data_IF_006466067803
#
_entry.id   IF_006466067803
#
_cell.length_a   1.000
_cell.length_b   1.000
_cell.length_c   1.000
_cell.angle_alpha   90.00
_cell.angle_beta   90.00
_cell.angle_gamma   90.00
#
_symmetry.space_group_name_H-M   'P 1'
#
loop_
_entity.id
_entity.type
_entity.pdbx_description
1 polymer ?
#
# COMPACT_ATOMS: atom_id res chain seq x y z
N UNK A 1 -48.75 -0.60 -20.82
CA UNK A 1 -47.64 0.30 -19.72
C UNK A 1 -46.99 -1.00 -19.70
N UNK A 2 -45.35 -0.80 -20.05
CA UNK A 2 -44.43 -1.55 -19.65
C UNK A 2 -43.72 -1.56 -18.34
N UNK A 3 -43.67 -2.19 -17.66
CA UNK A 3 -43.51 -1.66 -16.09
C UNK A 3 -41.80 -2.20 -16.34
N UNK A 4 -41.23 -0.52 -15.90
CA UNK A 4 -39.99 -0.38 -16.24
C UNK A 4 -39.28 -1.15 -14.49
N UNK A 5 -39.41 -2.23 -14.59
CA UNK A 5 -38.71 -3.12 -13.67
C UNK A 5 -37.32 -3.05 -13.46
N UNK A 6 -37.08 -1.53 -12.56
CA UNK A 6 -35.35 -1.35 -12.65
C UNK A 6 -34.48 -2.46 -11.93
N UNK A 7 -33.67 -3.03 -12.76
CA UNK A 7 -32.58 -4.25 -12.72
C UNK A 7 -32.38 -3.58 -11.34
N UNK A 8 -32.38 -4.45 -10.36
CA UNK A 8 -31.64 -4.11 -8.64
C UNK A 8 -30.83 -5.12 -8.47
N UNK A 9 -29.55 -4.57 -8.27
CA UNK A 9 -28.09 -5.04 -7.79
C UNK A 9 -28.03 -4.83 -6.53
N UNK A 10 -27.59 -5.79 -5.80
CA UNK A 10 -27.33 -5.77 -4.11
C UNK A 10 -26.09 -6.02 -3.82
N UNK A 11 -25.51 -5.81 -3.45
CA UNK A 11 -23.79 -5.86 -2.77
C UNK A 11 -24.27 -6.40 -1.40
N UNK A 12 -23.32 -7.08 -1.08
CA UNK A 12 -23.06 -8.15 0.37
C UNK A 12 -21.55 -7.70 0.97
N UNK A 13 -21.27 -6.53 1.25
CA UNK A 13 -20.09 -6.50 2.11
C UNK A 13 -20.24 -5.65 3.07
N UNK A 14 -18.83 -5.63 3.77
CA UNK A 14 -18.73 -4.70 4.98
C UNK A 14 -18.77 -3.18 4.81
N UNK A 15 -18.86 -2.09 6.00
CA UNK A 15 -18.69 -1.08 5.41
C UNK A 15 -17.20 -0.43 5.18
N UNK A 16 -16.23 -1.43 5.91
CA UNK A 16 -14.51 -0.84 5.82
C UNK A 16 -14.22 -1.57 4.89
N UNK A 17 -14.74 -2.39 3.93
CA UNK A 17 -13.87 -3.71 3.28
C UNK A 17 -13.18 -2.68 2.06
N UNK A 18 -11.84 -2.81 2.03
CA UNK A 18 -11.40 -1.92 0.37
C UNK A 18 -12.02 -2.72 -0.94
N UNK A 19 -12.59 -4.37 -0.79
CA UNK A 19 -12.98 -4.52 -2.04
C UNK A 19 -14.21 -4.05 -2.48
N UNK A 20 -14.80 -3.21 -1.34
CA UNK A 20 -16.18 -3.18 -1.41
C UNK A 20 -16.05 -1.48 -2.14
N UNK A 21 -14.95 -0.88 -2.34
CA UNK A 21 -14.80 0.56 -2.57
C UNK A 21 -14.94 0.26 -4.56
N UNK A 22 -14.77 -0.77 -4.68
CA UNK A 22 -14.84 -0.79 -5.89
C UNK A 22 -16.19 -0.57 -6.91
N UNK A 23 -17.01 -0.69 -6.21
CA UNK A 23 -18.54 0.26 -6.25
C UNK A 23 -18.10 1.00 -7.14
N UNK A 24 -16.82 1.84 -7.15
CA UNK A 24 -16.21 3.46 -7.90
C UNK A 24 -16.42 3.18 -9.18
N UNK A 25 -16.56 1.88 -9.76
CA UNK A 25 -16.86 1.60 -10.99
C UNK A 25 -18.24 1.74 -11.39
N UNK A 26 -19.08 1.18 -10.57
CA UNK A 26 -20.49 1.50 -10.52
C UNK A 26 -21.34 2.52 -11.01
N UNK A 27 -20.72 3.53 -9.71
CA UNK A 27 -21.07 5.03 -9.63
C UNK A 27 -20.92 5.77 -11.25
N UNK A 28 -19.44 5.54 -11.93
CA UNK A 28 -19.20 6.35 -12.73
C UNK A 28 -19.63 5.09 -14.10
N UNK A 29 -20.09 3.97 -13.99
CA UNK A 29 -20.52 3.40 -14.97
C UNK A 29 -22.43 3.77 -14.85
N UNK A 30 -22.98 4.82 -13.90
CA UNK A 30 -24.17 5.11 -14.13
C UNK A 30 -25.04 3.61 -13.57
N UNK A 31 -24.32 2.54 -12.79
CA UNK A 31 -25.38 1.45 -12.26
C UNK A 31 -25.61 1.50 -10.78
N UNK A 32 -26.87 1.42 -10.32
CA UNK A 32 -27.15 1.64 -9.29
C UNK A 32 -26.87 0.39 -8.50
N UNK A 33 -26.04 0.39 -7.51
CA UNK A 33 -25.62 -1.01 -6.79
C UNK A 33 -26.37 -0.26 -5.41
N UNK A 34 -27.13 -1.48 -4.52
CA UNK A 34 -27.86 -1.28 -3.13
C UNK A 34 -26.46 -1.72 -2.44
N UNK A 35 -26.00 -0.92 -1.33
CA UNK A 35 -25.16 -1.85 -0.22
C UNK A 35 -26.19 -2.82 1.01
N UNK A 36 -25.84 -3.46 1.48
CA UNK A 36 -26.73 -3.75 2.28
C UNK A 36 -25.99 -3.64 3.61
N UNK A 37 -26.82 -2.53 4.16
CA UNK A 37 -26.79 -1.83 5.65
C UNK A 37 -26.09 -2.59 6.59
N UNK A 38 -26.64 -3.43 7.25
CA UNK A 38 -26.48 -4.47 8.58
C UNK A 38 -25.62 -5.79 8.01
N UNK A 39 -24.34 -5.51 7.37
CA UNK A 39 -23.57 -6.93 6.83
C UNK A 39 -22.67 -6.84 7.69
N UNK A 40 -22.56 -8.13 8.58
CA UNK A 40 -21.59 -8.28 9.76
C UNK A 40 -20.62 -9.54 9.40
N UNK A 41 -19.72 -8.79 9.41
CA UNK A 41 -18.24 -9.64 9.24
C UNK A 41 -18.46 -10.68 10.64
N UNK A 42 -18.29 -12.24 9.74
CA UNK A 42 -18.33 -13.12 10.55
C UNK A 42 -19.70 -13.53 11.47
N UNK A 43 -20.52 -13.11 10.92
CA UNK A 43 -22.04 -13.33 11.48
C UNK A 43 -22.97 -13.47 9.94
N UNK A 44 -23.03 -12.69 9.45
CA UNK A 44 -23.88 -12.11 8.25
C UNK A 44 -23.50 -13.64 6.84
N UNK A 45 -21.86 -13.48 6.88
CA UNK A 45 -21.18 -14.15 6.08
C UNK A 45 -21.51 -15.67 6.21
N UNK A 46 -21.77 -16.67 7.15
CA UNK A 46 -21.95 -17.92 7.38
C UNK A 46 -23.27 -18.62 7.17
N UNK A 47 -24.57 -17.49 7.32
CA UNK A 47 -25.61 -17.82 6.87
C UNK A 47 -25.76 -19.01 6.11
N UNK A 48 -26.56 -20.23 6.18
CA UNK A 48 -26.87 -20.90 4.71
C UNK A 48 -27.14 -20.28 4.20
N UNK A 49 -27.64 -18.95 3.71
CA UNK A 49 -28.48 -18.26 2.78
C UNK A 49 -27.00 -17.11 1.59
N UNK A 50 -26.23 -16.90 2.84
CA UNK A 50 -24.97 -16.25 2.40
C UNK A 50 -23.79 -17.57 1.61
N UNK A 51 -23.92 -18.84 2.55
CA UNK A 51 -22.85 -19.79 1.72
C UNK A 51 -23.71 -20.63 0.72
N UNK A 52 -25.23 -20.00 0.24
CA UNK A 52 -25.55 -20.57 -1.39
C UNK A 52 -25.14 -19.90 -2.39
N UNK A 53 -25.22 -18.26 -2.30
CA UNK A 53 -24.52 -17.76 -2.95
C UNK A 53 -22.89 -17.68 -3.96
N UNK A 54 -22.18 -17.90 -2.14
CA UNK A 54 -20.59 -17.55 -2.17
C UNK A 54 -20.45 -19.48 -1.58
N UNK A 55 -20.29 -20.30 -1.97
CA UNK A 55 -20.45 -21.91 -1.69
C UNK A 55 -18.69 -21.54 -1.42
N UNK A 56 -17.47 -20.63 -1.64
CA UNK A 56 -16.02 -20.76 -0.89
C UNK A 56 -16.44 -20.19 0.70
N UNK A 57 -17.60 -19.45 0.85
CA UNK A 57 -17.86 -18.94 2.22
C UNK A 57 -17.05 -18.33 3.21
N UNK A 58 -16.33 -17.66 2.53
CA UNK A 58 -14.83 -17.90 2.60
C UNK A 58 -14.25 -16.35 3.81
N UNK A 59 -14.70 -17.34 5.05
CA UNK A 59 -13.65 -17.26 5.98
C UNK A 59 -12.39 -18.20 5.76
N UNK A 60 -11.23 -17.80 4.39
CA UNK A 60 -11.12 -19.18 4.37
C UNK A 60 -9.50 -19.12 4.91
N UNK A 61 -9.13 -20.08 5.67
CA UNK A 61 -8.26 -20.80 6.54
C UNK A 61 -7.13 -21.23 5.45
N UNK A 62 -6.76 -19.64 4.62
CA UNK A 62 -5.94 -20.36 3.76
C UNK A 62 -4.70 -18.70 3.92
N UNK A 63 -5.55 -17.83 3.96
CA UNK A 63 -4.85 -16.38 4.07
C UNK A 63 -4.40 -16.14 5.91
N UNK A 64 -2.86 -16.26 5.82
CA UNK A 64 -2.43 -16.63 7.13
C UNK A 64 -2.94 -15.52 7.85
N UNK A 65 -3.16 -16.09 9.16
CA UNK A 65 -3.97 -15.28 10.39
C UNK A 65 -5.22 -14.50 10.13
N UNK A 66 -6.65 -15.31 10.26
CA UNK A 66 -7.88 -14.75 10.81
C UNK A 66 -8.69 -13.81 10.31
N UNK A 67 -7.87 -13.03 9.28
CA UNK A 67 -8.76 -11.81 8.69
C UNK A 67 -9.40 -12.00 7.48
N UNK A 68 -10.86 -12.57 7.91
CA UNK A 68 -10.93 -12.84 6.68
C UNK A 68 -11.66 -11.37 6.05
N UNK A 69 -10.84 -11.08 4.78
CA UNK A 69 -11.49 -10.21 3.61
C UNK A 69 -12.51 -10.73 3.02
N UNK A 70 -14.22 -10.61 3.63
CA UNK A 70 -14.56 -11.01 2.53
C UNK A 70 -14.89 -10.74 1.08
N UNK A 71 -14.86 -11.87 0.30
CA UNK A 71 -15.25 -11.46 -0.94
C UNK A 71 -16.44 -10.63 -0.95
N UNK A 72 -16.35 -9.92 -1.93
CA UNK A 72 -18.10 -9.05 -1.81
C UNK A 72 -18.76 -10.15 -2.84
N UNK A 73 -19.91 -9.91 -2.70
CA UNK A 73 -20.78 -10.97 -3.64
C UNK A 73 -21.95 -10.09 -4.15
N UNK A 74 -22.08 -9.69 -4.99
CA UNK A 74 -22.97 -9.23 -6.42
C UNK A 74 -24.27 -10.31 -6.80
N UNK A 75 -25.66 -9.38 -6.05
CA UNK A 75 -26.62 -10.51 -6.25
C UNK A 75 -26.59 -9.67 -7.99
N UNK A 76 -27.50 -10.43 -8.97
CA UNK A 76 -27.39 -10.18 -9.62
C UNK A 76 -29.40 -11.13 -10.64
N UNK A 77 -29.94 -10.39 -11.26
CA UNK A 77 -31.05 -10.81 -11.61
C UNK A 77 -30.63 -12.74 -12.43
N UNK A 78 -29.44 -12.93 -12.98
CA UNK A 78 -29.08 -13.75 -13.44
C UNK A 78 -28.47 -14.95 -12.26
N UNK A 79 -28.42 -14.15 -11.13
CA UNK A 79 -27.39 -14.96 -10.15
C UNK A 79 -25.95 -14.38 -9.80
N UNK A 80 -25.81 -15.15 -8.26
CA UNK A 80 -24.66 -14.17 -7.26
C UNK A 80 -23.34 -14.43 -8.34
N UNK A 81 -22.64 -13.16 -8.22
CA UNK A 81 -21.76 -13.14 -8.79
C UNK A 81 -20.21 -12.64 -7.38
N UNK A 82 -19.49 -13.15 -7.13
CA UNK A 82 -18.24 -13.52 -6.49
C UNK A 82 -16.61 -12.93 -6.97
N UNK A 83 -15.87 -12.50 -5.68
CA UNK A 83 -15.05 -11.82 -6.62
C UNK A 83 -14.81 -10.62 -7.11
N UNK A 84 -13.91 -9.88 -6.29
CA UNK A 84 -14.08 -8.15 -6.55
C UNK A 84 -13.92 -7.39 -7.74
N UNK A 85 -13.06 -8.25 -8.56
CA UNK A 85 -12.79 -7.55 -9.88
C UNK A 85 -13.57 -8.31 -10.69
N UNK A 86 -14.33 -9.32 -10.49
CA UNK A 86 -15.32 -10.03 -11.70
C UNK A 86 -16.36 -9.38 -11.54
N UNK A 87 -16.77 -8.89 -10.35
CA UNK A 87 -17.94 -8.08 -9.99
C UNK A 87 -17.72 -6.51 -10.35
N UNK A 88 -16.25 -6.35 -10.52
CA UNK A 88 -16.21 -4.59 -11.30
C UNK A 88 -16.33 -5.03 -12.86
N UNK A 89 -15.89 -5.84 -13.09
CA UNK A 89 -15.67 -6.47 -14.83
C UNK A 89 -17.00 -6.84 -15.07
N UNK A 90 -18.07 -6.95 -14.23
CA UNK A 90 -19.66 -7.19 -14.50
C UNK A 90 -20.54 -5.70 -14.70
N UNK A 91 -19.95 -5.36 -13.97
CA UNK A 91 -20.86 -3.87 -13.88
C UNK A 91 -20.08 -3.08 -14.63
N UNK A 92 -19.19 -2.98 -15.29
CA UNK A 92 -18.43 -2.21 -16.30
C UNK A 92 -18.95 -2.83 -17.71
N UNK A 93 -19.49 -3.45 -17.60
CA UNK A 93 -19.87 -4.60 -18.95
C UNK A 93 -21.44 -4.27 -18.69
N UNK A 94 -22.38 -3.61 -17.84
CA UNK A 94 -23.27 -3.71 -17.98
C UNK A 94 -23.88 -2.49 -19.00
N UNK A 95 -23.12 -1.70 -19.39
CA UNK A 95 -23.13 -0.45 -20.24
C UNK A 95 -22.67 -0.60 -21.54
N UNK A 96 -23.43 -0.51 -22.01
CA UNK A 96 -23.01 -0.25 -23.71
C UNK A 96 -22.03 0.89 -24.09
N UNK A 97 -20.87 0.66 -24.32
CA UNK A 97 -20.00 1.83 -24.97
C UNK A 97 -19.29 2.51 -23.18
N UNK A 98 -19.18 1.75 -22.11
CA UNK A 98 -18.16 2.08 -21.15
C UNK A 98 -16.70 1.60 -21.08
N UNK A 99 -16.11 3.41 -21.06
CA UNK A 99 -14.67 3.35 -21.56
C UNK A 99 -13.64 2.69 -20.50
N UNK A 100 -14.67 2.79 -18.62
CA UNK A 100 -13.81 2.19 -18.25
C UNK A 100 -13.08 0.78 -18.14
N UNK A 101 -13.31 -0.19 -18.95
CA UNK A 101 -12.63 -1.66 -19.44
C UNK A 101 -12.03 -1.49 -20.62
N UNK A 102 -11.98 0.00 -21.22
CA UNK A 102 -10.94 -0.04 -22.31
C UNK A 102 -11.87 -0.25 -23.95
N UNK A 103 -11.63 0.59 -24.74
CA UNK A 103 -12.45 0.55 -26.19
C UNK A 103 -12.02 -0.30 -26.95
N UNK A 104 -10.55 -0.62 -26.71
CA UNK A 104 -9.82 -1.78 -27.81
C UNK A 104 -9.01 -2.51 -26.72
N UNK A 105 -8.87 -3.50 -27.99
CA UNK A 105 -8.52 -4.60 -26.98
C UNK A 105 -6.73 -4.38 -26.39
N UNK A 106 -6.08 -3.68 -26.51
CA UNK A 106 -5.02 -2.99 -26.17
C UNK A 106 -5.13 -2.57 -25.05
N UNK A 107 -6.36 -1.62 -24.77
CA UNK A 107 -6.69 -0.88 -23.93
C UNK A 107 -7.35 -1.47 -22.99
N UNK A 108 -8.01 -3.02 -23.03
CA UNK A 108 -8.42 -3.77 -22.21
C UNK A 108 -7.48 -4.26 -21.67
N UNK A 109 -6.36 -5.16 -22.27
CA UNK A 109 -5.13 -5.79 -22.46
C UNK A 109 -4.63 -4.77 -21.02
N UNK A 110 -4.13 -3.52 -21.03
CA UNK A 110 -3.61 -2.79 -20.22
C UNK A 110 -4.15 -2.40 -19.01
N UNK A 111 -5.75 -2.57 -18.87
CA UNK A 111 -6.58 -2.35 -17.66
C UNK A 111 -6.22 -3.94 -17.07
N UNK A 112 -6.61 -4.79 -17.56
CA UNK A 112 -6.40 -6.32 -16.80
C UNK A 112 -4.91 -6.48 -16.36
N UNK A 113 -3.97 -5.83 -17.11
CA UNK A 113 -2.70 -5.83 -16.51
C UNK A 113 -2.70 -5.46 -15.68
N UNK A 114 -2.81 -4.17 -15.09
CA UNK A 114 -2.97 -3.27 -14.13
C UNK A 114 -3.66 -3.88 -12.73
N UNK A 115 -5.04 -4.79 -13.29
CA UNK A 115 -5.87 -5.57 -12.06
C UNK A 115 -5.10 -6.67 -11.45
N UNK A 116 -4.24 -7.71 -12.36
CA UNK A 116 -3.97 -8.52 -12.16
C UNK A 116 -2.48 -8.27 -11.26
N UNK A 117 -1.73 -7.21 -11.46
CA UNK A 117 -0.26 -6.66 -11.13
C UNK A 117 -0.80 -5.98 -9.89
N UNK A 118 -1.90 -5.21 -9.41
CA UNK A 118 -2.39 -4.89 -8.47
C UNK A 118 -2.60 -6.45 -7.46
N UNK A 119 -3.19 -7.24 -7.81
CA UNK A 119 -3.56 -7.93 -7.07
C UNK A 119 -2.34 -8.99 -6.23
N UNK A 120 -1.84 -9.46 -7.44
CA UNK A 120 -0.63 -10.05 -7.13
C UNK A 120 0.94 -9.80 -6.49
N UNK A 121 0.78 -8.46 -7.03
CA UNK A 121 2.35 -7.57 -7.15
C UNK A 121 2.17 -6.60 -5.83
N UNK A 122 0.67 -6.30 -5.73
CA UNK A 122 0.76 -5.10 -4.32
C UNK A 122 -0.19 -5.67 -3.24
N UNK A 123 -1.21 -5.98 -3.23
CA UNK A 123 -1.88 -6.55 -2.26
C UNK A 123 -1.56 -7.70 -1.92
N UNK A 124 -0.73 -8.96 -1.84
CA UNK A 124 -0.09 -10.16 -1.89
C UNK A 124 0.74 -9.51 -0.51
N UNK A 125 1.52 -8.61 -1.29
CA UNK A 125 2.73 -7.75 -0.46
C UNK A 125 2.47 -6.99 0.88
N UNK A 126 1.30 -6.13 0.75
CA UNK A 126 1.09 -5.44 1.23
C UNK A 126 0.55 -6.19 2.56
N UNK A 127 -0.30 -7.11 2.46
CA UNK A 127 -1.13 -7.61 3.50
C UNK A 127 0.01 -8.58 4.38
N UNK A 128 0.92 -9.15 3.72
CA UNK A 128 1.89 -9.71 4.68
C UNK A 128 2.82 -8.72 5.33
N UNK A 129 2.97 -7.52 5.21
CA UNK A 129 3.28 -6.49 5.97
C UNK A 129 2.34 -5.41 7.11
N UNK A 130 1.53 -5.97 6.40
CA UNK A 130 -0.29 -4.88 7.29
C UNK A 130 -1.24 -6.09 7.84
N UNK A 131 -1.17 -7.09 8.08
CA UNK A 131 -1.85 -8.13 9.17
C UNK A 131 -1.20 -7.91 10.16
N UNK A 132 0.14 -8.33 10.39
CA UNK A 132 0.71 -8.39 11.84
C UNK A 132 0.60 -7.19 12.90
N UNK A 133 1.17 -5.91 11.65
CA UNK A 133 0.62 -4.82 13.04
C UNK A 133 -0.85 -4.37 12.86
N UNK A 134 -1.69 -4.72 12.32
CA UNK A 134 -3.10 -4.82 12.87
C UNK A 134 -3.38 -5.70 14.15
N UNK A 135 -2.37 -6.86 14.82
CA UNK A 135 -2.82 -7.65 15.43
C UNK A 135 -3.57 -9.00 14.96
N UNK A 136 -3.40 -9.10 13.90
CA UNK A 136 -4.39 -10.04 13.26
C UNK A 136 -3.05 -11.36 12.82
N UNK A 137 -1.77 -11.19 12.35
CA UNK A 137 -1.04 -12.35 12.22
C UNK A 137 0.51 -12.13 13.52
N UNK A 138 0.88 -13.41 13.51
CA UNK A 138 2.29 -13.08 14.19
C UNK A 138 3.25 -12.36 13.35
N UNK A 139 3.78 -11.17 14.11
CA UNK A 139 5.01 -10.35 12.93
C UNK A 139 6.10 -11.54 13.01
N UNK A 140 6.56 -11.63 12.20
CA UNK A 140 8.00 -12.29 11.27
C UNK A 140 8.66 -11.60 10.90
N UNK A 141 9.95 -10.66 11.56
CA UNK A 141 10.75 -9.67 11.05
C UNK A 141 10.92 -9.53 9.91
N UNK A 142 11.83 -11.07 8.76
CA UNK A 142 12.43 -11.27 7.95
C UNK A 142 11.42 -11.00 6.64
N UNK A 143 10.07 -11.43 6.72
CA UNK A 143 9.12 -11.51 6.07
C UNK A 143 8.38 -9.86 5.66
N UNK A 144 8.59 -9.09 6.90
CA UNK A 144 8.28 -7.95 6.46
C UNK A 144 9.27 -7.04 6.09
N UNK A 145 10.15 -7.32 6.03
CA UNK A 145 11.69 -6.28 5.20
C UNK A 145 10.99 -6.92 3.66
N UNK A 146 11.33 -7.74 3.69
CA UNK A 146 11.38 -8.78 1.64
C UNK A 146 10.23 -7.60 0.98
N UNK A 147 8.92 -7.87 1.74
CA UNK A 147 8.05 -7.06 1.59
C UNK A 147 7.83 -5.79 1.27
N UNK A 148 8.38 -4.90 1.84
CA UNK A 148 8.90 -3.66 1.85
C UNK A 148 9.70 -3.70 0.62
N UNK A 149 10.96 -4.41 0.86
CA UNK A 149 12.16 -3.87 -0.58
C UNK A 149 11.12 -4.32 -2.23
N UNK A 150 10.36 -5.39 -2.18
CA UNK A 150 9.25 -5.42 -3.22
C UNK A 150 8.39 -3.81 -3.64
N UNK A 151 7.95 -2.83 -2.73
CA UNK A 151 7.98 -1.93 -2.82
C UNK A 151 8.97 -0.85 -3.34
N UNK A 152 10.02 -0.77 -2.62
CA UNK A 152 11.16 -0.32 -3.49
C UNK A 152 11.23 -0.01 -4.93
N UNK A 153 11.26 -1.46 -5.44
CA UNK A 153 11.38 -2.08 -7.31
C UNK A 153 10.23 -1.45 -7.30
N UNK A 154 8.92 -0.86 -6.49
CA UNK A 154 7.45 -0.43 -7.59
C UNK A 154 7.45 0.95 -7.56
N UNK A 155 8.45 1.70 -6.66
CA UNK A 155 8.21 3.42 -6.62
C UNK A 155 9.41 3.99 -7.38
N UNK A 156 10.57 3.15 -8.34
CA UNK A 156 11.40 3.43 -9.14
C UNK A 156 12.61 2.95 -8.27
N UNK A 157 13.42 3.68 -7.35
CA UNK A 157 14.43 3.58 -7.00
C UNK A 157 14.31 4.04 -5.12
N UNK A 158 15.15 3.30 -4.40
CA UNK A 158 15.54 3.97 -3.10
C UNK A 158 17.12 4.68 -3.41
N UNK A 159 17.15 5.73 -2.15
CA UNK A 159 18.45 6.17 -2.18
C UNK A 159 18.46 6.22 -0.26
N UNK A 160 19.93 5.93 0.02
CA UNK A 160 20.01 6.60 1.49
C UNK A 160 21.11 8.03 1.62
N UNK A 161 20.68 8.55 2.45
CA UNK A 161 21.93 9.70 2.79
C UNK A 161 22.36 9.82 4.36
N UNK A 162 23.44 10.05 3.82
CA UNK A 162 24.56 10.11 5.19
C UNK A 162 24.68 11.25 5.89
N UNK A 163 24.71 11.77 6.97
CA UNK A 163 25.32 12.93 7.46
C UNK A 163 26.44 13.44 7.40
N UNK A 164 27.37 13.91 6.43
CA UNK A 164 29.07 13.97 6.38
C UNK A 164 29.19 14.77 7.46
N UNK A 165 28.66 15.82 8.30
CA UNK A 165 29.22 16.14 9.56
C UNK A 165 28.79 15.70 10.60
N UNK A 166 28.47 14.58 11.46
CA UNK A 166 28.69 14.04 13.10
C UNK A 166 28.76 15.17 14.07
N UNK A 167 27.80 15.07 14.75
CA UNK A 167 28.13 16.36 16.21
C UNK A 167 28.19 15.58 17.42
N UNK A 168 28.42 16.28 18.05
CA UNK A 168 28.77 15.82 19.64
C UNK A 168 27.83 16.07 20.23
N UNK A 169 26.44 17.13 19.81
CA UNK A 169 25.59 17.46 20.57
C UNK A 169 23.88 16.60 20.04
N UNK A 170 23.62 15.97 20.87
CA UNK A 170 22.20 15.17 20.28
C UNK A 170 21.07 16.12 19.89
N UNK A 171 20.53 17.12 20.35
CA UNK A 171 20.20 18.22 20.52
C UNK A 171 19.74 18.79 19.38
N UNK A 172 21.30 19.19 18.55
CA UNK A 172 21.39 19.96 17.67
C UNK A 172 21.17 18.80 17.03
N UNK A 173 21.61 17.86 16.63
CA UNK A 173 21.37 16.34 15.17
C UNK A 173 20.00 16.57 14.59
N UNK A 174 18.93 16.37 16.01
CA UNK A 174 17.87 16.44 16.17
C UNK A 174 16.59 17.58 15.33
N UNK A 175 17.34 18.73 15.82
CA UNK A 175 16.75 19.83 14.96
C UNK A 175 17.19 20.05 13.59
N UNK A 176 18.64 19.83 13.23
CA UNK A 176 18.91 19.35 12.10
C UNK A 176 18.16 18.91 10.98
N UNK A 177 17.91 17.63 11.35
CA UNK A 177 17.38 16.58 11.00
C UNK A 177 15.96 16.87 11.14
N UNK A 178 15.06 17.78 11.83
CA UNK A 178 13.92 18.56 12.21
C UNK A 178 13.52 19.50 10.80
N UNK A 179 14.63 20.53 10.68
CA UNK A 179 14.69 21.36 9.95
C UNK A 179 14.63 21.08 8.26
N UNK A 180 15.49 20.20 7.89
CA UNK A 180 15.72 19.18 6.90
C UNK A 180 14.50 18.60 6.43
N UNK A 181 13.60 18.10 7.17
CA UNK A 181 12.51 17.27 7.06
C UNK A 181 11.60 18.45 6.52
N UNK A 182 11.15 19.69 7.23
CA UNK A 182 10.69 20.69 6.96
C UNK A 182 10.98 21.54 5.52
N UNK A 183 12.13 21.56 5.30
CA UNK A 183 12.48 21.72 4.13
C UNK A 183 11.93 21.01 3.23
N UNK A 184 12.25 19.74 3.50
CA UNK A 184 11.62 18.64 2.38
C UNK A 184 10.12 18.45 1.99
N UNK A 185 9.32 19.34 2.69
CA UNK A 185 7.89 19.09 2.76
C UNK A 185 7.55 19.26 1.34
N UNK A 186 7.75 20.16 0.79
CA UNK A 186 7.77 20.27 -1.25
C UNK A 186 7.48 19.02 -1.68
N UNK A 187 8.10 18.30 -1.41
CA UNK A 187 8.85 16.90 -2.15
C UNK A 187 7.43 15.68 -1.32
N UNK A 188 6.73 16.13 0.00
CA UNK A 188 5.84 15.13 0.44
C UNK A 188 4.81 14.62 -1.01
N UNK A 189 4.68 14.60 -1.95
CA UNK A 189 3.81 14.49 -2.56
C UNK A 189 4.35 13.08 -3.74
N UNK A 190 5.57 13.33 -3.82
CA UNK A 190 6.70 12.62 -4.55
C UNK A 190 7.73 11.48 -3.76
N UNK A 191 7.58 11.81 -2.72
CA UNK A 191 8.93 11.52 -1.95
C UNK A 191 8.27 10.43 -0.42
N UNK A 192 8.69 9.46 0.32
CA UNK A 192 8.47 8.59 1.69
C UNK A 192 9.55 8.96 1.61
N UNK A 193 10.09 9.64 3.28
CA UNK A 193 11.66 9.34 3.73
C UNK A 193 11.16 8.47 5.23
N UNK A 194 12.70 8.56 5.97
CA UNK A 194 12.45 7.88 6.98
C UNK A 194 14.08 8.32 7.22
N UNK A 195 14.84 8.93 8.99
CA UNK A 195 15.52 9.65 9.07
C UNK A 195 15.84 9.22 10.58
N UNK A 196 16.90 8.54 10.55
CA UNK A 196 17.51 7.71 11.76
C UNK A 196 18.71 8.86 12.82
N UNK A 197 18.33 8.50 13.55
CA UNK A 197 19.78 9.30 14.54
C UNK A 197 20.06 8.35 15.59
N UNK A 198 21.61 8.34 15.28
CA UNK A 198 22.21 6.72 15.81
C UNK A 198 23.14 7.28 16.63
N UNK A 199 23.28 6.77 18.14
CA UNK A 199 24.45 7.51 18.68
C UNK A 199 23.55 7.28 20.33
N UNK A 200 24.07 6.65 21.31
CA UNK A 200 24.05 6.98 22.72
C UNK A 200 24.40 8.17 23.36
N UNK A 201 25.54 8.41 22.66
CA UNK A 201 27.00 8.84 23.30
C UNK A 201 27.68 9.97 21.93
N UNK A 202 27.70 10.93 22.01
CA UNK A 202 28.87 11.54 20.51
C UNK A 202 29.87 10.95 20.62
N UNK A 203 30.17 10.49 18.75
CA UNK A 203 29.45 11.56 18.02
C UNK A 203 27.97 10.97 17.62
N UNK A 204 27.25 11.94 17.44
CA UNK A 204 25.77 11.17 16.99
C UNK A 204 25.65 11.40 15.08
N UNK A 205 25.13 10.81 15.10
CA UNK A 205 25.48 10.02 13.35
C UNK A 205 23.36 9.98 12.47
N UNK A 206 23.39 11.08 11.75
CA UNK A 206 22.34 10.71 10.70
C UNK A 206 22.18 10.76 9.85
N UNK A 207 21.38 8.98 9.77
CA UNK A 207 21.16 8.45 7.98
C UNK A 207 19.64 8.87 7.79
N UNK A 208 19.10 8.20 6.35
CA UNK A 208 18.28 8.13 5.94
C UNK A 208 18.25 7.59 4.95
N UNK A 209 16.77 7.25 4.79
CA UNK A 209 16.23 6.15 3.24
C UNK A 209 15.24 7.11 2.94
N UNK A 210 14.84 6.95 1.36
CA UNK A 210 14.29 8.42 0.81
C UNK A 210 13.85 7.37 -0.58
N UNK A 211 12.89 7.31 -0.46
CA UNK A 211 12.09 6.66 -2.02
C UNK A 211 10.82 7.92 -2.35
N UNK A 212 11.69 8.36 -3.65
CA UNK A 212 11.60 9.38 -5.00
C UNK A 212 10.71 8.84 -5.94
N UNK A 213 9.70 9.12 -6.37
CA UNK A 213 8.95 8.22 -7.69
C UNK A 213 10.01 9.00 -8.72
N UNK A 214 10.40 8.10 -9.22
CA UNK A 214 10.82 8.13 -11.12
C UNK A 214 12.26 7.04 -10.35
N UNK A 215 12.79 7.01 -11.33
CA UNK A 215 14.51 6.82 -11.19
C UNK A 215 15.85 7.50 -10.31
N UNK A 216 15.62 9.62 -10.22
CA UNK A 216 16.27 9.98 -10.13
C UNK A 216 15.84 10.99 -9.21
N UNK A 217 16.31 11.66 -8.34
CA UNK A 217 15.89 12.89 -7.20
C UNK A 217 15.26 13.97 -8.15
N UNK A 218 13.75 14.10 -8.01
CA UNK A 218 13.49 15.15 -8.59
C UNK A 218 13.80 16.47 -8.60
N UNK A 219 14.35 17.37 -10.09
CA UNK A 219 15.67 18.57 -9.92
C UNK A 219 15.05 19.57 -8.76
N UNK A 220 13.64 19.62 -9.10
CA UNK A 220 13.30 20.71 -8.30
C UNK A 220 13.66 20.64 -6.70
N UNK A 221 13.60 19.26 -6.35
CA UNK A 221 14.38 19.76 -4.63
C UNK A 221 15.66 19.40 -4.29
N UNK A 222 16.70 19.39 -5.61
CA UNK A 222 17.77 19.54 -5.39
C UNK A 222 18.46 21.34 -5.50
N UNK A 223 17.00 22.02 -6.59
CA UNK A 223 17.20 23.03 -6.72
C UNK A 223 16.35 24.04 -5.06
N UNK A 224 15.66 23.56 -4.53
CA UNK A 224 14.77 24.22 -3.59
C UNK A 224 15.53 23.84 -2.43
N UNK A 225 16.20 22.88 -1.72
CA UNK A 225 16.79 22.13 -1.20
C UNK A 225 18.66 22.23 -0.76
N UNK A 226 18.40 23.61 -0.76
CA UNK A 226 19.87 23.85 -0.09
C UNK A 226 20.74 22.42 1.12
N UNK A 227 20.24 21.72 1.68
CA UNK A 227 20.72 20.93 2.85
C UNK A 227 20.56 19.55 1.77
N UNK A 228 20.25 19.59 1.09
CA UNK A 228 20.78 18.17 0.03
C UNK A 228 22.00 18.08 0.07
N UNK A 229 23.27 19.61 0.00
CA UNK A 229 24.08 19.22 -0.08
C UNK A 229 25.29 18.81 1.31
N UNK A 230 24.27 18.51 2.17
CA UNK A 230 25.11 18.50 3.83
C UNK A 230 25.12 16.75 3.83
N UNK A 231 24.38 16.33 3.08
CA UNK A 231 24.46 14.64 3.12
C UNK A 231 25.01 14.14 1.47
N UNK A 232 25.62 13.06 2.23
CA UNK A 232 26.45 12.20 1.03
C UNK A 232 24.94 11.17 0.72
N UNK A 233 24.48 11.08 -0.67
CA UNK A 233 23.77 10.28 -1.25
C UNK A 233 24.03 9.06 -1.89
N UNK A 234 23.80 7.72 -1.59
CA UNK A 234 24.04 6.71 -2.61
C UNK A 234 22.64 5.92 -2.91
N UNK A 235 22.54 5.99 -4.38
CA UNK A 235 21.41 5.00 -5.25
C UNK A 235 21.65 3.66 -4.34
N UNK A 236 20.51 3.05 -3.68
CA UNK A 236 20.90 1.75 -3.32
C UNK A 236 20.17 0.57 -4.55
N UNK A 237 21.31 -0.41 -4.66
CA UNK A 237 21.04 -1.74 -5.11
C UNK A 237 20.33 -2.26 -4.78
N UNK A 238 19.73 -2.61 -5.25
CA UNK A 238 17.97 -3.85 -4.81
C UNK A 238 19.03 -5.05 -5.23
N UNK A 239 20.01 -5.09 -6.12
CA UNK A 239 20.67 -6.76 -6.67
C UNK A 239 21.18 -6.89 -5.41
N UNK A 240 21.74 -6.36 -4.95
CA UNK A 240 22.96 -6.44 -3.45
C UNK A 240 22.65 -6.93 -2.00
N UNK A 241 22.41 -7.75 -1.51
CA UNK A 241 22.03 -8.41 -0.59
C UNK A 241 22.17 -7.33 0.92
N UNK A 242 23.47 -7.22 0.85
CA UNK A 242 23.61 -6.62 2.13
C UNK A 242 22.92 -5.03 2.43
N UNK A 243 22.53 -4.37 1.20
CA UNK A 243 22.39 -2.95 0.57
C UNK A 243 20.62 -2.73 1.37
N UNK A 244 20.00 -3.84 0.60
CA UNK A 244 18.83 -4.62 0.99
C UNK A 244 18.60 -4.81 2.33
N UNK A 245 19.38 -5.83 3.06
CA UNK A 245 19.42 -5.42 4.30
C UNK A 245 19.44 -4.49 5.08
N UNK A 246 20.39 -3.42 4.94
CA UNK A 246 20.31 -2.40 5.16
C UNK A 246 18.95 -1.41 5.15
N UNK A 247 18.62 -1.27 4.39
CA UNK A 247 17.25 -0.78 4.26
C UNK A 247 16.27 -1.35 4.63
N UNK A 248 16.15 -2.67 5.23
CA UNK A 248 15.24 -3.05 5.78
C UNK A 248 15.59 -3.02 6.85
N UNK A 249 16.79 -3.13 7.66
CA UNK A 249 16.60 -2.29 9.17
C UNK A 249 16.59 -0.77 9.24
N UNK A 250 16.49 -0.21 8.50
CA UNK A 250 16.16 1.35 8.47
C UNK A 250 14.58 1.31 8.32
N UNK A 251 13.67 0.89 7.61
CA UNK A 251 12.77 1.10 7.58
C UNK A 251 11.97 0.30 8.67
N UNK A 252 12.50 -0.95 9.38
CA UNK A 252 12.11 -1.31 11.06
C UNK A 252 12.04 -0.36 11.91
N UNK A 253 13.06 0.42 11.73
CA UNK A 253 13.54 0.74 13.01
C UNK A 253 14.44 -0.21 13.42
N UNK A 254 15.21 -0.97 13.15
CA UNK A 254 15.86 -2.50 13.59
C UNK A 254 16.74 -1.35 15.37
N UNK A 255 16.49 -1.98 16.21
CA UNK A 255 17.67 -1.51 17.65
C UNK A 255 18.21 -2.86 18.16
N UNK A 256 19.65 -3.11 18.00
CA UNK A 256 20.46 -1.49 17.40
C UNK A 256 20.74 -1.70 16.60
N UNK A 257 20.85 -0.40 15.62
CA UNK A 257 21.01 -0.18 13.89
C UNK A 257 22.38 0.01 14.25
N UNK A 258 23.50 -1.10 12.75
CA UNK A 258 24.56 -0.70 12.89
C UNK A 258 25.33 -1.25 14.22
N UNK A 259 25.00 -1.82 14.95
CA UNK A 259 25.27 -2.27 16.52
C UNK A 259 25.91 -0.72 17.23
N UNK A 260 25.24 0.03 16.89
CA UNK A 260 24.57 1.26 17.32
C UNK A 260 23.35 1.04 18.26
N UNK A 261 23.02 2.23 19.23
CA UNK A 261 21.92 2.33 19.49
C UNK A 261 21.16 3.39 19.12
N UNK A 262 19.70 3.43 18.53
CA UNK A 262 18.96 4.31 17.76
C UNK A 262 18.55 5.43 19.16
N UNK A 263 18.53 6.58 18.78
CA UNK A 263 18.62 8.15 19.76
C UNK A 263 17.19 8.49 18.95
N UNK A 264 16.70 8.11 17.95
CA UNK A 264 15.30 8.57 17.29
C UNK A 264 15.16 8.29 16.07
N UNK A 265 14.07 8.15 15.11
CA UNK A 265 13.51 8.25 14.20
C UNK A 265 12.03 8.76 13.82
N UNK A 266 12.77 9.51 12.81
CA UNK A 266 11.44 10.74 12.46
C UNK A 266 10.99 10.43 11.29
N UNK A 267 9.62 9.52 10.59
CA UNK A 267 9.00 9.73 9.01
C UNK A 267 8.62 10.64 8.41
N UNK A 268 9.19 11.00 7.34
CA UNK A 268 8.45 12.20 5.96
C UNK A 268 7.19 11.05 5.04
N UNK A 269 6.45 11.61 5.73
CA UNK A 269 5.19 11.34 5.20
C UNK A 269 4.21 12.57 4.43
#
# INVERSE_FOLDING_TARGET
MLVNVSVHYVLHAGNTNKNGYKLIAAEFSGVNVEMVKDFEMGLSNKTPEFLKMNPIGKVGVVSFAGVGSCVPVLETPDGPVFESNAIARYVTHLKADNPLYGSSLIEYALVEQWIDFATLEIDANILRWFIPRIGFAVYLPPASGTCMIQRVTLFGFAITNTMMHEKTVSFVTLNKVGGFLQRMDLARRYAFGKMLVIGSDPPFKGKGLWLFRGQEVPQFIIDECYDMELYDWHKVDITDEDQKEHVNQMIEVQEPFEGEALLDAKCFK
#
